data_IF_664282126320
#
_entry.id   IF_664282126320
#
_cell.length_a   1.000
_cell.length_b   1.000
_cell.length_c   1.000
_cell.angle_alpha   90.00
_cell.angle_beta   90.00
_cell.angle_gamma   90.00
#
_symmetry.space_group_name_H-M   'P 1'
#
loop_
_entity.id
_entity.type
_entity.pdbx_description
1 polymer ?
#
# COMPACT_ATOMS: atom_id res chain seq x y z
N UNK A 1 13.32 -25.58 -1.75
CA UNK A 1 12.31 -24.61 -1.01
C UNK A 1 10.64 -25.59 -1.62
N UNK A 2 9.71 -25.69 -0.64
CA UNK A 2 8.60 -26.05 -0.67
C UNK A 2 7.59 -24.63 -0.99
N UNK A 3 7.05 -24.95 -2.17
CA UNK A 3 5.49 -23.99 -2.37
C UNK A 3 4.70 -24.78 -1.93
N UNK A 4 3.80 -23.59 -0.95
CA UNK A 4 2.47 -24.00 0.17
C UNK A 4 1.95 -23.75 -0.73
N UNK A 5 0.12 -23.88 -1.68
CA UNK A 5 -1.19 -22.92 -2.16
C UNK A 5 -1.77 -22.56 -0.78
N UNK A 6 -2.45 -21.13 -0.17
CA UNK A 6 -3.01 -20.71 0.55
C UNK A 6 -2.53 -19.82 1.22
N UNK A 7 -3.09 -18.96 2.03
CA UNK A 7 -2.80 -18.04 3.17
C UNK A 7 -1.62 -18.58 3.86
N UNK A 8 -0.72 -18.02 3.74
CA UNK A 8 0.82 -18.73 5.02
C UNK A 8 0.28 -18.39 6.31
N UNK A 9 0.95 -18.59 7.19
CA UNK A 9 0.73 -18.38 8.80
C UNK A 9 1.53 -17.30 8.94
N UNK A 10 1.44 -16.37 9.35
CA UNK A 10 1.95 -14.90 9.77
C UNK A 10 3.52 -15.23 10.20
N UNK A 11 4.71 -15.51 9.18
CA UNK A 11 5.77 -16.44 9.71
C UNK A 11 6.78 -14.90 9.80
N UNK A 12 6.78 -14.17 9.59
CA UNK A 12 7.62 -13.00 9.93
C UNK A 12 6.91 -11.90 10.85
N UNK A 13 8.62 -12.00 11.88
CA UNK A 13 8.26 -11.35 12.89
C UNK A 13 9.19 -9.40 12.87
N UNK A 14 8.34 -8.88 13.74
CA UNK A 14 8.71 -7.50 13.62
C UNK A 14 8.79 -6.71 15.06
N UNK A 15 9.88 -5.75 15.31
CA UNK A 15 10.17 -5.27 16.64
C UNK A 15 9.29 -3.72 15.75
N UNK A 16 8.49 -3.31 16.92
CA UNK A 16 8.41 -1.94 17.74
C UNK A 16 9.43 -1.21 17.45
N UNK A 17 9.86 -0.06 16.76
CA UNK A 17 11.02 1.01 16.97
C UNK A 17 10.45 2.43 16.63
N UNK A 18 9.33 3.24 17.80
CA UNK A 18 8.84 4.09 17.71
C UNK A 18 7.54 3.99 16.42
N UNK A 19 7.25 4.88 15.84
CA UNK A 19 6.10 4.37 15.08
C UNK A 19 6.62 4.05 13.56
N UNK A 20 7.74 2.87 13.88
CA UNK A 20 8.04 1.96 12.75
C UNK A 20 7.94 0.74 12.93
N UNK A 21 8.14 -0.23 12.23
CA UNK A 21 8.07 -1.62 12.45
C UNK A 21 9.98 -1.95 12.00
N UNK A 22 10.91 -2.54 12.21
CA UNK A 22 11.81 -3.62 11.92
C UNK A 22 11.48 -4.71 12.18
N UNK A 23 12.25 -5.24 11.09
CA UNK A 23 12.36 -6.94 10.97
C UNK A 23 13.53 -7.56 12.43
N UNK A 24 12.63 -8.33 12.66
CA UNK A 24 13.29 -8.87 13.69
C UNK A 24 14.45 -10.10 13.53
N UNK A 25 15.43 -9.99 13.42
CA UNK A 25 16.68 -10.80 13.00
C UNK A 25 17.71 -10.68 13.59
N UNK A 26 17.97 -9.91 14.78
CA UNK A 26 19.11 -9.96 15.58
C UNK A 26 19.58 -11.51 16.62
N UNK A 27 19.03 -12.38 15.85
CA UNK A 27 19.19 -13.80 16.45
C UNK A 27 19.85 -14.79 15.38
N UNK A 28 20.57 -15.18 15.60
CA UNK A 28 21.24 -16.13 14.34
C UNK A 28 20.18 -17.51 14.57
N UNK A 29 18.82 -17.54 14.10
CA UNK A 29 18.01 -18.83 14.52
C UNK A 29 18.27 -20.06 13.81
N UNK A 30 19.02 -20.92 14.04
CA UNK A 30 18.91 -21.99 12.82
C UNK A 30 17.82 -22.40 13.70
N UNK A 31 17.17 -22.64 12.92
CA UNK A 31 15.76 -23.53 13.29
C UNK A 31 14.66 -23.02 12.15
N UNK A 32 14.32 -24.43 10.85
CA UNK A 32 13.02 -24.54 10.93
C UNK A 32 13.06 -23.12 9.41
N UNK A 33 12.41 -23.98 8.16
CA UNK A 33 12.06 -23.31 7.46
C UNK A 33 11.36 -21.90 7.16
N UNK A 34 11.73 -21.03 7.59
CA UNK A 34 10.92 -19.56 7.50
C UNK A 34 10.69 -19.17 6.15
N UNK A 35 9.04 -18.92 5.62
CA UNK A 35 8.92 -18.28 4.80
C UNK A 35 9.74 -16.85 4.72
N UNK A 36 10.29 -16.62 3.31
CA UNK A 36 11.17 -15.91 2.46
C UNK A 36 10.38 -14.70 1.45
N UNK A 37 9.08 -15.58 1.14
CA UNK A 37 8.44 -14.82 0.03
C UNK A 37 7.16 -15.83 0.03
N UNK A 38 6.28 -14.61 -0.52
CA UNK A 38 4.77 -15.22 -0.97
C UNK A 38 4.87 -14.48 -2.21
N UNK A 39 4.31 -15.70 -3.30
CA UNK A 39 3.62 -15.20 -4.42
C UNK A 39 1.92 -14.59 -4.90
N UNK A 40 2.04 -13.52 -4.78
CA UNK A 40 0.25 -13.40 -4.70
C UNK A 40 0.25 -13.33 -6.43
N UNK A 41 -0.85 -14.34 -6.53
CA UNK A 41 -1.32 -14.95 -7.94
C UNK A 41 -2.37 -14.61 -8.09
N UNK A 42 -2.66 -13.47 -9.03
CA UNK A 42 -3.84 -12.81 -9.64
C UNK A 42 -4.64 -13.81 -10.84
N UNK A 43 -5.87 -14.37 -9.98
CA UNK A 43 -6.70 -15.31 -11.21
C UNK A 43 -7.20 -13.97 -12.74
N UNK A 44 -6.70 -12.96 -12.90
CA UNK A 44 -7.28 -12.16 -13.89
C UNK A 44 -5.91 -11.50 -14.04
N UNK A 45 -5.59 -11.18 -15.57
CA UNK A 45 -4.45 -10.50 -15.68
C UNK A 45 -4.77 -8.50 -15.33
N UNK A 46 -4.58 -7.65 -14.35
CA UNK A 46 -4.83 -6.50 -14.59
C UNK A 46 -4.00 -5.36 -15.54
N UNK A 47 -4.73 -5.08 -16.46
CA UNK A 47 -4.29 -4.70 -17.62
C UNK A 47 -3.76 -2.96 -17.06
N UNK A 48 -4.00 -3.05 -15.91
CA UNK A 48 -3.92 -1.43 -15.24
C UNK A 48 -2.35 -0.82 -15.35
N UNK A 49 -1.32 -1.64 -15.25
CA UNK A 49 0.33 -1.29 -15.10
C UNK A 49 0.81 -1.24 -15.97
N UNK A 50 0.36 -1.64 -17.04
CA UNK A 50 1.16 -1.53 -18.80
C UNK A 50 2.36 -2.12 -18.78
N UNK A 51 2.16 -3.32 -20.22
CA UNK A 51 3.27 -4.26 -20.04
C UNK A 51 3.33 -5.48 -19.61
N UNK A 52 3.13 -6.47 -20.26
CA UNK A 52 2.59 -7.82 -19.80
C UNK A 52 2.12 -7.86 -18.56
N UNK A 53 0.97 -9.10 -18.75
CA UNK A 53 0.49 -9.61 -18.02
C UNK A 53 0.98 -9.55 -16.36
N UNK A 54 1.08 -8.48 -15.36
CA UNK A 54 1.22 -8.69 -14.51
C UNK A 54 0.78 -9.87 -13.60
N UNK A 55 0.97 -11.19 -13.37
CA UNK A 55 0.13 -12.53 -13.11
C UNK A 55 0.75 -12.89 -11.69
N UNK A 56 1.69 -12.61 -11.05
CA UNK A 56 2.58 -12.83 -10.52
C UNK A 56 2.84 -11.27 -9.44
N UNK A 57 3.01 -11.09 -8.34
CA UNK A 57 3.36 -10.50 -7.40
C UNK A 57 3.99 -11.05 -6.29
N UNK A 58 5.46 -10.42 -5.94
CA UNK A 58 6.46 -11.32 -5.16
C UNK A 58 6.57 -10.23 -3.76
N UNK A 59 6.11 -10.93 -2.80
CA UNK A 59 6.11 -10.25 -1.44
C UNK A 59 7.05 -11.06 -0.54
N UNK A 60 8.47 -9.74 0.05
CA UNK A 60 9.02 -10.14 1.07
C UNK A 60 8.62 -9.92 2.22
N UNK A 61 9.59 -9.87 3.45
CA UNK A 61 9.28 -9.28 4.43
C UNK A 61 9.10 -7.71 4.71
N UNK A 62 9.98 -7.20 3.77
CA UNK A 62 9.95 -5.74 3.64
C UNK A 62 8.43 -5.22 3.00
N UNK A 63 8.32 -5.44 2.06
CA UNK A 63 6.41 -5.58 1.89
C UNK A 63 5.34 -5.80 2.71
N UNK A 64 5.36 -7.08 3.51
CA UNK A 64 4.76 -7.44 4.55
C UNK A 64 4.83 -6.10 5.80
N UNK A 65 5.87 -5.83 5.77
CA UNK A 65 6.50 -4.84 6.88
C UNK A 65 5.62 -3.50 6.62
N UNK A 66 5.35 -2.37 5.23
CA UNK A 66 4.95 -2.00 4.92
C UNK A 66 3.31 -2.11 5.27
N UNK A 67 2.38 -3.07 5.04
CA UNK A 67 0.98 -3.52 5.03
C UNK A 67 0.92 -3.85 6.64
N UNK A 68 1.82 -4.25 7.51
CA UNK A 68 1.59 -3.97 8.59
C UNK A 68 1.92 -2.71 9.70
N UNK A 69 2.19 -1.75 8.71
CA UNK A 69 1.98 -0.10 9.36
C UNK A 69 1.33 0.06 9.13
N UNK A 70 0.47 -0.11 7.45
CA UNK A 70 -0.96 0.70 7.23
C UNK A 70 -1.99 -0.26 7.80
N UNK A 71 -1.83 -1.96 8.15
CA UNK A 71 -2.82 -2.16 9.33
C UNK A 71 -2.90 -1.74 10.46
N UNK A 72 -2.18 -1.41 11.00
CA UNK A 72 -2.36 -0.47 12.09
C UNK A 72 -2.47 0.62 12.18
N UNK A 73 -2.54 1.62 11.03
CA UNK A 73 -3.15 3.09 10.77
C UNK A 73 -4.52 2.99 10.94
N UNK A 74 -4.65 1.96 9.90
CA UNK A 74 -6.86 1.36 9.88
C UNK A 74 -6.97 1.20 11.24
N UNK A 75 -6.74 0.10 11.91
CA UNK A 75 -6.58 0.16 13.48
C UNK A 75 -7.40 1.46 13.90
N UNK A 76 -5.90 2.42 13.91
CA UNK A 76 -6.10 3.51 14.55
C UNK A 76 -6.93 4.52 13.99
N UNK A 77 -7.22 4.47 12.70
CA UNK A 77 -8.65 4.94 11.87
C UNK A 77 -10.15 4.88 12.29
N UNK A 78 -9.59 3.68 12.20
CA UNK A 78 -11.03 2.90 12.76
C UNK A 78 -11.53 2.86 14.02
N UNK A 79 -10.92 2.95 15.08
CA UNK A 79 -10.88 3.00 16.76
C UNK A 79 -11.98 3.91 16.87
N UNK A 80 -13.11 3.55 18.14
CA UNK A 80 -14.08 4.43 19.04
C UNK A 80 -13.34 5.30 19.63
N UNK A 81 -12.24 5.47 19.63
CA UNK A 81 -11.12 6.67 20.60
C UNK A 81 -11.19 7.57 19.81
N UNK A 82 -12.10 9.21 20.43
CA UNK A 82 -11.75 10.42 19.94
C UNK A 82 -10.43 10.82 20.65
N UNK A 83 -9.89 10.18 20.68
CA UNK A 83 -8.34 11.02 21.07
C UNK A 83 -8.29 11.79 19.94
N UNK A 84 -8.28 13.33 20.17
CA UNK A 84 -7.92 14.37 19.45
C UNK A 84 -7.21 14.71 18.84
N UNK A 85 -5.90 13.89 18.40
CA UNK A 85 -4.88 14.19 18.48
C UNK A 85 -4.50 13.14 17.19
N UNK A 86 -4.68 12.00 17.09
CA UNK A 86 -4.28 11.01 16.40
C UNK A 86 -5.16 10.65 15.43
N UNK A 87 -4.93 11.82 14.20
CA UNK A 87 -5.53 11.37 13.04
C UNK A 87 -4.59 10.07 12.13
N UNK A 88 -3.91 9.41 12.32
CA UNK A 88 -3.24 8.65 11.60
C UNK A 88 -2.90 9.69 9.63
N UNK A 89 -1.50 9.86 10.13
CA UNK A 89 -1.33 10.80 9.15
C UNK A 89 -0.89 10.34 7.68
N UNK A 90 -1.30 10.70 6.52
CA UNK A 90 -0.87 10.28 5.20
C UNK A 90 0.33 9.54 5.35
N UNK A 91 0.60 7.91 4.37
CA UNK A 91 2.03 7.56 4.43
C UNK A 91 2.39 8.13 3.20
N UNK A 92 3.94 8.08 3.15
CA UNK A 92 4.65 8.12 1.53
C UNK A 92 5.51 6.54 2.05
N UNK A 93 5.30 5.75 1.23
CA UNK A 93 6.28 4.69 1.09
C UNK A 93 7.73 5.49 0.02
N UNK A 94 8.87 5.49 0.30
CA UNK A 94 9.72 5.47 -0.41
C UNK A 94 11.26 4.62 -0.60
N UNK A 95 11.84 4.18 -1.01
CA UNK A 95 12.91 3.36 -1.48
C UNK A 95 13.09 3.57 -2.62
N UNK A 96 14.80 2.35 -2.67
CA UNK A 96 15.55 2.41 -3.73
C UNK A 96 14.69 2.29 -5.28
N UNK A 97 14.86 3.11 -6.01
CA UNK A 97 14.76 3.48 -7.49
C UNK A 97 14.30 1.79 -8.72
N UNK A 98 13.52 1.31 -9.12
CA UNK A 98 13.61 0.31 -9.79
C UNK A 98 13.44 -1.28 -8.67
N UNK A 99 13.14 -1.10 -6.86
CA UNK A 99 12.86 -2.15 -6.58
C UNK A 99 11.72 -2.86 -6.34
N UNK A 100 10.81 -2.48 -7.51
CA UNK A 100 9.17 -2.97 -7.39
C UNK A 100 8.19 -2.48 -6.31
N UNK A 101 8.45 -1.22 -6.06
CA UNK A 101 7.44 -0.43 -4.83
C UNK A 101 5.83 -0.52 -5.65
N UNK A 102 5.66 -0.55 -6.60
CA UNK A 102 4.51 0.06 -7.19
C UNK A 102 3.57 -1.63 -7.69
N UNK A 103 4.42 -2.29 -7.98
CA UNK A 103 4.02 -3.74 -8.41
C UNK A 103 4.17 -4.51 -7.20
N UNK A 104 4.61 -4.68 -6.34
CA UNK A 104 4.98 -5.48 -5.09
C UNK A 104 4.48 -4.96 -3.98
N UNK A 105 4.71 -3.80 -3.47
CA UNK A 105 3.74 -3.27 -2.54
C UNK A 105 2.48 -2.39 -2.88
N UNK A 106 2.29 -1.87 -3.61
CA UNK A 106 1.18 -1.42 -4.27
C UNK A 106 0.04 -2.19 -4.50
N UNK A 107 0.12 -3.23 -5.20
CA UNK A 107 -0.59 -4.53 -5.63
C UNK A 107 -1.12 -5.17 -4.24
N UNK A 108 0.40 -5.88 -3.53
CA UNK A 108 -0.17 -6.34 -2.42
C UNK A 108 -1.08 -5.72 -1.22
N UNK A 109 -0.86 -4.36 -1.56
CA UNK A 109 -1.77 -3.48 -0.90
C UNK A 109 -3.32 -3.69 -1.31
N UNK A 110 -3.33 -3.71 -2.55
CA UNK A 110 -4.30 -3.37 -2.58
C UNK A 110 -5.44 -4.27 -2.53
N UNK A 111 -4.75 -5.91 -2.96
CA UNK A 111 -4.85 -6.88 -2.49
C UNK A 111 -5.69 -6.88 -0.80
N UNK A 112 -4.73 -6.86 0.34
CA UNK A 112 -5.16 -6.33 1.13
C UNK A 112 -6.45 -5.97 1.59
N UNK A 113 -6.38 -4.80 1.44
CA UNK A 113 -6.87 -3.22 1.89
C UNK A 113 -8.89 -4.15 1.25
N UNK A 114 -8.66 -4.40 -0.38
CA UNK A 114 -10.10 -4.88 -0.79
C UNK A 114 -10.28 -6.08 0.00
N UNK A 115 -9.59 -6.74 0.56
CA UNK A 115 -9.77 -8.40 1.88
C UNK A 115 -10.23 -7.74 2.83
N UNK A 116 -9.50 -6.74 3.17
CA UNK A 116 -10.42 -5.94 5.10
C UNK A 116 -11.90 -5.45 4.89
N UNK A 117 -12.16 -5.76 6.10
CA UNK A 117 -13.38 -5.71 6.68
C UNK A 117 -14.22 -4.52 5.78
N UNK A 118 -15.37 -4.51 4.86
CA UNK A 118 -15.86 -3.82 4.29
C UNK A 118 -17.24 -2.90 4.93
N UNK A 119 -17.37 -3.49 6.39
CA UNK A 119 -17.99 -2.25 7.05
C UNK A 119 -17.16 -0.89 7.63
N UNK A 120 -15.86 -1.24 7.79
CA UNK A 120 -14.91 -0.72 8.44
C UNK A 120 -14.78 0.21 6.79
N UNK A 121 -14.03 -0.90 5.96
CA UNK A 121 -13.28 -0.07 4.97
C UNK A 121 -13.82 -0.27 3.69
N UNK A 122 -15.81 0.50 2.95
CA UNK A 122 -16.24 0.00 2.36
C UNK A 122 -15.67 0.24 1.13
N UNK A 123 -14.99 1.25 1.09
CA UNK A 123 -13.90 2.12 -0.34
C UNK A 123 -12.37 2.05 -0.63
N UNK A 124 -12.13 1.60 -1.03
CA UNK A 124 -10.75 1.68 -2.15
C UNK A 124 -10.65 2.12 -3.13
N UNK A 125 -9.15 3.14 -3.50
CA UNK A 125 -9.11 4.07 -4.31
C UNK A 125 -7.62 3.44 -4.94
N UNK A 126 -7.25 3.40 -5.89
CA UNK A 126 -6.27 3.14 -6.57
C UNK A 126 -5.69 3.88 -7.47
N UNK A 127 -4.85 4.94 -7.73
CA UNK A 127 -4.08 5.99 -8.15
C UNK A 127 -3.08 5.08 -9.35
N UNK A 128 -3.14 4.92 -10.18
CA UNK A 128 -2.16 4.62 -11.46
C UNK A 128 -1.19 5.47 -11.94
N UNK A 129 -0.03 5.51 -11.66
CA UNK A 129 1.03 6.74 -12.25
C UNK A 129 0.06 8.15 -12.40
N UNK A 130 -0.34 8.46 -10.95
CA UNK A 130 -1.40 9.62 -11.35
C UNK A 130 -2.68 10.15 -12.06
N UNK A 131 -2.65 8.90 -13.27
CA UNK A 131 -3.03 9.50 -14.50
C UNK A 131 -4.45 8.45 -14.59
N UNK A 132 -4.83 7.69 -13.95
CA UNK A 132 -6.15 6.43 -13.97
C UNK A 132 -6.52 6.59 -12.35
N UNK A 133 -7.45 6.51 -12.01
CA UNK A 133 -7.63 6.50 -10.42
C UNK A 133 -9.14 4.96 -10.96
N UNK A 134 -8.61 3.83 -10.14
CA UNK A 134 -10.08 2.95 -9.84
C UNK A 134 -10.41 3.26 -8.50
N UNK A 135 -11.87 3.74 -8.17
CA UNK A 135 -12.62 3.32 -7.40
C UNK A 135 -13.46 2.10 -6.88
N UNK A 136 -13.17 0.80 -6.25
CA UNK A 136 -13.40 -0.23 -5.76
C UNK A 136 -14.06 0.29 -4.77
N UNK A 137 -15.74 -0.12 -4.86
CA UNK A 137 -16.70 -0.33 -4.15
C UNK A 137 -17.01 -1.39 -3.58
N UNK A 138 -16.40 -1.94 -2.10
CA UNK A 138 -16.78 -3.18 -1.65
C UNK A 138 -17.92 -3.52 -1.53
N UNK A 139 -19.03 -2.56 -0.87
CA UNK A 139 -20.49 -2.75 -0.57
C UNK A 139 -21.15 -3.68 -1.72
N UNK A 140 -20.86 -2.72 -3.15
CA UNK A 140 -21.46 -3.14 -4.21
C UNK A 140 -20.90 -4.15 -5.05
N UNK A 141 -19.42 -4.03 -4.71
CA UNK A 141 -18.61 -4.74 -5.60
C UNK A 141 -18.72 -4.79 -6.96
N UNK A 142 -18.55 -3.27 -7.16
CA UNK A 142 -18.14 -2.14 -8.16
C UNK A 142 -17.19 -1.80 -8.51
N UNK A 143 -16.75 -1.43 -9.72
CA UNK A 143 -15.30 -0.48 -9.91
C UNK A 143 -15.45 0.17 -10.89
N UNK A 144 -14.83 1.60 -10.67
CA UNK A 144 -15.47 2.84 -11.78
C UNK A 144 -13.86 3.18 -12.02
N UNK A 145 -13.43 3.20 -13.12
CA UNK A 145 -12.12 4.19 -13.46
C UNK A 145 -12.21 5.14 -13.89
N UNK A 146 -11.41 6.31 -13.46
CA UNK A 146 -11.29 7.64 -14.38
C UNK A 146 -10.53 8.39 -14.28
N UNK A 147 -10.08 8.93 -15.67
CA UNK A 147 -8.87 9.37 -16.20
C UNK A 147 -8.37 10.95 -16.48
N UNK A 148 -9.00 11.46 -15.78
CA UNK A 148 -8.85 12.88 -15.20
C UNK A 148 -8.69 13.24 -13.83
N UNK A 149 -7.87 14.12 -13.32
CA UNK A 149 -7.33 14.14 -12.40
C UNK A 149 -8.46 15.20 -11.45
N UNK A 150 -8.77 15.98 -12.11
CA UNK A 150 -10.32 16.62 -12.13
C UNK A 150 -11.59 15.64 -11.66
N UNK A 151 -11.57 15.02 -11.74
CA UNK A 151 -13.29 13.86 -11.79
C UNK A 151 -12.75 12.92 -11.01
N UNK A 152 -11.50 12.40 -10.78
CA UNK A 152 -10.81 11.39 -10.01
C UNK A 152 -11.27 11.75 -8.58
N UNK A 153 -10.65 13.11 -8.11
CA UNK A 153 -10.66 13.89 -6.70
C UNK A 153 -12.34 14.62 -6.83
N UNK A 154 -13.19 14.22 -7.51
CA UNK A 154 -14.45 14.99 -7.00
C UNK A 154 -15.15 13.56 -6.82
N UNK A 155 -14.75 12.17 -7.47
CA UNK A 155 -15.45 11.11 -7.05
C UNK A 155 -15.03 10.90 -5.85
N UNK A 156 -13.71 10.95 -5.57
CA UNK A 156 -13.29 10.39 -3.96
C UNK A 156 -14.18 11.92 -2.76
N UNK A 157 -14.14 12.80 -3.29
CA UNK A 157 -14.42 13.70 -2.50
C UNK A 157 -16.27 13.51 -2.19
N UNK A 158 -17.21 13.59 -3.23
CA UNK A 158 -18.48 12.81 -3.16
C UNK A 158 -18.47 11.91 -2.63
N UNK A 159 -17.79 10.97 -2.83
CA UNK A 159 -18.02 9.88 -2.19
C UNK A 159 -17.81 10.06 -0.15
N UNK A 160 -17.16 10.52 -0.05
CA UNK A 160 -16.57 11.05 1.21
C UNK A 160 -18.03 12.03 2.00
N UNK A 161 -18.22 13.12 1.17
CA UNK A 161 -19.50 13.45 1.68
C UNK A 161 -20.95 12.82 1.72
N UNK A 162 -20.78 11.52 1.11
CA UNK A 162 -21.79 10.70 1.47
C UNK A 162 -21.29 9.61 2.89
N UNK A 163 -20.41 10.39 4.03
CA UNK A 163 -20.22 9.58 5.09
C UNK A 163 -19.21 8.41 4.63
N UNK A 164 -19.28 8.03 3.38
CA UNK A 164 -18.58 6.96 2.99
C UNK A 164 -16.52 6.97 3.66
N UNK A 165 -16.14 5.77 4.26
CA UNK A 165 -14.97 5.51 4.72
C UNK A 165 -14.21 4.67 3.47
N UNK A 166 -12.85 5.43 3.40
CA UNK A 166 -11.85 4.98 2.33
C UNK A 166 -10.71 5.11 2.36
N UNK A 167 -9.73 4.13 1.73
CA UNK A 167 -7.80 3.94 1.75
C UNK A 167 -7.83 4.72 0.19
N UNK A 168 -7.29 5.28 0.30
CA UNK A 168 -5.93 5.98 -1.46
C UNK A 168 -5.18 5.08 -1.45
N UNK A 169 -4.46 4.21 -2.20
CA UNK A 169 -2.92 3.85 -2.86
C UNK A 169 -3.03 5.42 -3.75
N UNK A 170 -1.69 5.77 -4.05
CA UNK A 170 -1.46 6.60 -4.79
C UNK A 170 -0.52 6.52 -5.37
N UNK A 171 0.05 6.03 -6.57
CA UNK A 171 1.31 5.49 -7.38
C UNK A 171 1.94 6.80 -8.10
N UNK A 172 3.03 7.45 -7.72
CA UNK A 172 3.92 8.45 -8.48
C UNK A 172 4.58 7.71 -9.29
N UNK A 173 4.95 7.97 -10.40
CA UNK A 173 6.22 7.75 -11.36
C UNK A 173 6.38 8.80 -11.86
N UNK A 174 5.83 9.76 -12.31
CA UNK A 174 6.54 10.90 -13.26
C UNK A 174 7.13 12.04 -12.13
N UNK A 175 8.00 13.02 -12.45
CA UNK A 175 8.37 13.93 -11.46
C UNK A 175 7.25 15.14 -11.37
N UNK A 176 6.11 15.21 -12.34
CA UNK A 176 5.22 15.76 -12.49
C UNK A 176 3.70 15.51 -11.57
N UNK A 177 3.53 14.04 -11.40
CA UNK A 177 2.85 13.53 -10.78
C UNK A 177 2.74 13.93 -8.73
N UNK A 178 1.53 15.14 -8.76
CA UNK A 178 1.35 15.59 -7.26
C UNK A 178 0.24 15.42 -7.23
N UNK A 179 -0.05 14.62 -6.15
CA UNK A 179 -1.04 14.02 -5.52
C UNK A 179 -1.84 15.51 -4.95
N UNK A 180 -3.14 15.39 -5.65
CA UNK A 180 -4.55 16.71 -4.69
C UNK A 180 -4.24 17.19 -3.96
N UNK A 181 -3.42 18.70 -3.29
CA UNK A 181 -3.79 18.84 -1.99
C UNK A 181 -5.23 18.99 -1.47
N UNK A 182 -6.47 18.28 -2.02
CA UNK A 182 -7.36 17.65 -1.30
C UNK A 182 -7.94 16.84 -0.98
N UNK A 183 -6.46 15.69 -1.18
CA UNK A 183 -6.19 13.94 -0.91
C UNK A 183 -5.56 13.96 0.06
N UNK A 184 -5.79 12.70 1.30
CA UNK A 184 -7.69 12.84 1.14
C UNK A 184 -8.26 13.12 1.83
N UNK A 185 -9.19 12.84 1.70
CA UNK A 185 -10.20 13.65 2.53
C UNK A 185 -10.36 13.57 3.94
N UNK A 186 -10.81 13.94 4.81
CA UNK A 186 -11.12 13.78 6.22
C UNK A 186 -11.74 12.28 6.73
N UNK A 187 -11.24 11.37 7.50
CA UNK A 187 -11.43 10.23 7.69
C UNK A 187 -10.85 9.25 6.75
N UNK A 188 -10.16 9.67 5.71
CA UNK A 188 -9.63 9.02 5.04
C UNK A 188 -8.12 8.57 4.99
N UNK A 189 -7.51 6.94 5.02
CA UNK A 189 -5.91 6.72 4.37
C UNK A 189 -5.80 7.00 3.18
N UNK A 190 -4.43 7.19 3.18
CA UNK A 190 -3.57 7.70 2.39
C UNK A 190 -2.29 7.22 2.30
N UNK A 191 -1.75 6.27 1.57
CA UNK A 191 -0.35 5.65 1.07
C UNK A 191 0.13 6.39 -0.50
N UNK A 192 0.90 7.39 -0.56
CA UNK A 192 1.63 7.60 -1.42
C UNK A 192 2.62 6.96 -1.72
N UNK A 193 2.95 6.25 -3.35
CA UNK A 193 3.55 5.41 -3.15
C UNK A 193 4.89 6.18 -4.64
N UNK A 194 5.97 6.46 -3.91
CA UNK A 194 6.98 7.49 -4.78
C UNK A 194 8.28 6.40 -5.42
N UNK A 195 8.81 7.19 -5.99
CA UNK A 195 10.62 7.04 -6.41
C UNK A 195 10.96 7.94 -5.68
N UNK A 196 12.11 8.12 -4.92
CA UNK A 196 12.78 8.91 -3.74
C UNK A 196 13.18 10.16 -5.24
N UNK A 197 13.56 9.75 -6.37
CA UNK A 197 14.29 10.98 -7.24
C UNK A 197 13.00 11.66 -7.88
N UNK A 198 11.62 11.34 -7.18
CA UNK A 198 10.71 12.51 -7.39
C UNK A 198 10.69 13.27 -6.45
N UNK A 199 10.68 14.72 -6.77
CA UNK A 199 10.42 15.76 -5.64
C UNK A 199 8.78 15.96 -5.57
N UNK A 200 7.72 16.01 -6.50
CA UNK A 200 6.53 16.51 -6.96
C UNK A 200 5.91 15.79 -5.33
N UNK A 201 5.96 14.96 -4.94
CA UNK A 201 5.38 14.29 -3.56
C UNK A 201 5.45 14.95 -2.39
N UNK A 202 6.96 15.58 -2.32
CA UNK A 202 7.57 16.44 -1.32
C UNK A 202 6.62 17.11 -0.58
N UNK A 203 6.43 18.39 -1.37
CA UNK A 203 5.27 19.51 -1.03
C UNK A 203 4.17 19.00 -0.12
N UNK A 204 3.40 17.84 -1.06
CA UNK A 204 2.29 17.05 -0.58
C UNK A 204 2.67 17.00 0.68
N UNK A 205 3.87 15.93 1.22
CA UNK A 205 4.20 15.24 2.19
C UNK A 205 4.10 16.31 3.50
N UNK A 206 4.66 17.22 2.70
CA UNK A 206 5.43 18.62 4.19
C UNK A 206 3.69 19.32 4.15
N UNK A 207 2.97 19.82 3.19
CA UNK A 207 1.80 19.79 3.81
C UNK A 207 0.80 18.84 4.67
N UNK A 208 0.56 17.78 4.29
CA UNK A 208 -0.05 16.61 5.05
C UNK A 208 0.44 16.19 6.37
N UNK A 209 1.89 16.75 6.58
CA UNK A 209 2.66 16.33 7.64
C UNK A 209 2.97 14.75 7.69
N UNK A 210 3.21 13.96 6.17
CA UNK A 210 2.68 13.05 6.06
C UNK A 210 4.24 11.73 6.83
N UNK A 211 3.82 10.75 6.97
CA UNK A 211 4.93 10.00 7.47
C UNK A 211 5.72 8.90 6.92
N UNK A 212 6.89 8.82 6.64
CA UNK A 212 7.44 8.13 6.03
C UNK A 212 8.07 6.79 6.16
N UNK A 213 7.87 6.17 5.00
CA UNK A 213 7.93 4.87 5.51
C UNK A 213 9.27 4.22 4.43
N UNK A 214 10.12 4.02 4.66
CA UNK A 214 11.47 3.83 3.93
C UNK A 214 11.14 2.13 3.94
N UNK A 215 11.21 1.67 2.50
CA UNK A 215 11.10 0.21 2.11
C UNK A 215 12.64 -0.57 1.74
N UNK A 216 13.22 -1.49 2.60
CA UNK A 216 14.36 -1.35 2.69
C UNK A 216 14.60 -2.46 0.99
N UNK A 217 15.67 -2.96 0.24
CA UNK A 217 15.89 -3.40 -0.82
C UNK A 217 15.77 -5.13 -0.12
N UNK A 218 15.79 -6.07 -1.15
CA UNK A 218 15.52 -7.56 -1.14
C UNK A 218 16.92 -7.74 -0.78
N UNK A 219 17.06 -8.88 0.64
CA UNK A 219 18.81 -9.13 0.46
C UNK A 219 19.21 -10.07 -0.49
N UNK A 220 20.07 -10.49 -0.42
CA UNK A 220 20.42 -11.69 -1.49
C UNK A 220 19.63 -13.21 -1.83
N UNK A 221 19.55 -13.21 -0.06
CA UNK A 221 18.90 -14.19 -0.17
C UNK A 221 17.11 -14.21 -0.74
N UNK A 222 16.60 -13.16 -0.57
CA UNK A 222 15.17 -12.94 -0.72
C UNK A 222 15.77 -12.72 -2.27
N UNK A 223 16.47 -12.15 -2.87
CA UNK A 223 16.86 -12.38 -4.84
C UNK A 223 16.86 -13.71 -4.94
N UNK A 224 17.68 -14.47 -4.41
CA UNK A 224 17.43 -16.01 -4.97
C UNK A 224 16.48 -16.75 -4.56
N UNK A 225 15.16 -16.16 -3.87
CA UNK A 225 13.88 -16.85 -3.81
C UNK A 225 13.09 -16.84 -4.65
N UNK A 226 13.03 -15.58 -5.69
CA UNK A 226 12.54 -15.01 -6.64
C UNK A 226 12.82 -15.82 -7.92
N UNK A 227 14.50 -16.16 -7.81
CA UNK A 227 14.91 -16.97 -9.31
C UNK A 227 14.78 -18.00 -9.61
N UNK A 228 13.90 -18.82 -8.90
CA UNK A 228 13.51 -20.17 -8.62
C UNK A 228 12.05 -20.37 -9.84
#
# INVERSE_FOLDING_TARGET
MEVREGEPPQSWTYKAVGYTLEKDDGVEQSGAPRLRLMVLTFGKTWYFLGGDAVTDCYVNCEVDRVWQIVKGDLTELFSSRPEDHFTPHPRVLIGTPGIGKSVAAGLYLLYQLLHYDVELLPVVVFFVWGREAYVFKKTTKTVTSYMNMSMMTKAVKELSRRGMKGYIIYDVVDRLDIPSPCLPPGGWGMLVVATPETTSYIHWANEKRAVRIIMNCPDERDVKAMCV
#
